data_IF_027686458439
#
_entry.id   IF_027686458439
#
_cell.length_a   1.000
_cell.length_b   1.000
_cell.length_c   1.000
_cell.angle_alpha   90.00
_cell.angle_beta   90.00
_cell.angle_gamma   90.00
#
_symmetry.space_group_name_H-M   'P 1'
#
loop_
_entity.id
_entity.type
_entity.pdbx_description
1 polymer ?
#
# COMPACT_ATOMS: atom_id res chain seq x y z
N UNK A 1 -29.54 45.18 -32.14
CA UNK A 1 -29.52 44.02 -31.95
C UNK A 1 -27.47 43.81 -31.61
N UNK A 2 -27.86 43.54 -30.36
CA UNK A 2 -25.93 43.26 -29.97
C UNK A 2 -25.92 42.11 -28.73
N UNK A 3 -25.31 41.36 -29.35
CA UNK A 3 -24.23 40.03 -28.56
C UNK A 3 -25.19 39.53 -27.41
N UNK A 4 -25.60 38.03 -27.78
CA UNK A 4 -26.27 36.92 -26.85
C UNK A 4 -24.44 36.92 -26.33
N UNK A 5 -23.82 37.46 -25.42
CA UNK A 5 -22.24 36.86 -24.65
C UNK A 5 -23.14 35.65 -23.89
N UNK A 6 -22.20 34.39 -24.48
CA UNK A 6 -22.42 33.24 -23.29
C UNK A 6 -21.12 33.81 -22.34
N UNK A 7 -21.64 32.83 -20.60
CA UNK A 7 -21.09 32.77 -20.18
C UNK A 7 -19.49 33.57 -19.78
N UNK A 8 -18.84 34.28 -19.56
CA UNK A 8 -17.97 34.53 -19.27
C UNK A 8 -17.10 33.53 -18.41
N UNK A 9 -15.79 33.58 -19.00
CA UNK A 9 -14.83 32.66 -18.28
C UNK A 9 -15.09 32.46 -16.76
N UNK A 10 -14.49 33.02 -15.88
CA UNK A 10 -15.12 33.02 -14.82
C UNK A 10 -16.71 32.52 -14.45
N UNK A 11 -17.72 32.59 -15.10
CA UNK A 11 -19.16 32.29 -14.60
C UNK A 11 -18.88 30.54 -15.27
N UNK A 12 -18.17 30.47 -16.30
CA UNK A 12 -17.79 29.06 -16.93
C UNK A 12 -16.36 28.25 -15.97
N UNK A 13 -15.76 28.58 -15.28
CA UNK A 13 -14.61 28.52 -14.36
C UNK A 13 -15.87 27.89 -13.06
N UNK A 14 -16.65 28.89 -12.47
CA UNK A 14 -17.65 28.59 -11.08
C UNK A 14 -18.89 27.67 -11.56
N UNK A 15 -19.16 27.21 -13.29
CA UNK A 15 -19.60 26.12 -13.40
C UNK A 15 -19.20 25.03 -13.05
N UNK A 16 -17.73 24.84 -13.94
CA UNK A 16 -17.36 23.68 -13.15
C UNK A 16 -16.66 23.20 -12.00
N UNK A 17 -16.85 24.07 -11.41
CA UNK A 17 -17.07 23.65 -9.54
C UNK A 17 -17.83 23.18 -9.05
N UNK A 18 -19.12 23.84 -9.41
CA UNK A 18 -20.69 23.40 -9.30
C UNK A 18 -20.51 21.80 -9.74
N UNK A 19 -20.20 21.84 -11.11
CA UNK A 19 -20.43 20.36 -11.53
C UNK A 19 -19.27 19.16 -10.96
N UNK A 20 -17.98 19.51 -10.66
CA UNK A 20 -17.21 18.72 -9.77
C UNK A 20 -18.40 18.50 -8.54
N UNK A 21 -18.45 19.15 -7.45
CA UNK A 21 -19.36 19.17 -6.15
C UNK A 21 -20.80 17.79 -6.83
N UNK A 22 -21.50 18.38 -7.41
CA UNK A 22 -22.39 17.12 -7.56
C UNK A 22 -22.13 15.92 -8.70
N UNK A 23 -20.93 16.02 -9.05
CA UNK A 23 -19.97 14.59 -9.76
C UNK A 23 -19.61 13.62 -8.37
N UNK A 24 -19.37 14.37 -7.00
CA UNK A 24 -18.55 13.94 -5.99
C UNK A 24 -19.74 13.42 -5.25
N UNK A 25 -20.81 14.41 -5.12
CA UNK A 25 -22.30 13.60 -4.11
C UNK A 25 -22.79 12.37 -4.98
N UNK A 26 -23.29 12.73 -6.23
CA UNK A 26 -23.75 11.73 -7.31
C UNK A 26 -22.01 10.02 -7.13
N UNK A 27 -21.30 10.24 -6.92
CA UNK A 27 -20.43 9.10 -6.84
C UNK A 27 -20.57 8.38 -5.13
N UNK A 28 -20.63 9.27 -4.26
CA UNK A 28 -21.03 9.34 -3.00
C UNK A 28 -22.51 8.11 -2.62
N UNK A 29 -23.20 8.68 -3.56
CA UNK A 29 -24.87 8.00 -3.94
C UNK A 29 -24.39 6.86 -4.28
N UNK A 30 -24.02 6.65 -5.80
CA UNK A 30 -23.61 5.42 -6.42
C UNK A 30 -23.10 4.50 -5.30
N UNK A 31 -21.88 4.18 -4.43
CA UNK A 31 -21.50 3.71 -3.77
C UNK A 31 -22.15 3.34 -2.94
N UNK A 32 -22.97 4.02 -2.34
CA UNK A 32 -24.03 3.75 -0.42
C UNK A 32 -25.66 2.90 -1.25
N UNK A 33 -25.48 3.40 -2.33
CA UNK A 33 -26.70 1.99 -3.32
C UNK A 33 -26.24 0.88 -3.59
N UNK A 34 -24.93 0.59 -3.97
CA UNK A 34 -24.17 -0.49 -4.61
C UNK A 34 -24.01 -1.35 -2.93
N UNK A 35 -23.65 -0.90 -1.83
CA UNK A 35 -23.61 -1.44 -0.89
C UNK A 35 -24.73 -2.18 -0.42
N UNK A 36 -25.72 -0.58 -0.38
CA UNK A 36 -27.02 -1.49 0.22
C UNK A 36 -27.75 -3.02 -1.01
N UNK A 37 -27.59 -2.62 -2.11
CA UNK A 37 -27.57 -3.70 -3.26
C UNK A 37 -26.99 -5.14 -2.83
N UNK A 38 -25.57 -5.22 -1.91
CA UNK A 38 -24.54 -5.89 -2.18
C UNK A 38 -25.26 -6.71 -0.43
N UNK A 39 -25.57 -5.49 0.30
CA UNK A 39 -26.05 -6.37 1.83
C UNK A 39 -27.65 -6.72 1.39
N UNK A 40 -27.96 -6.51 0.57
CA UNK A 40 -29.22 -7.18 -0.08
C UNK A 40 -29.32 -8.67 -1.05
N UNK A 41 -27.71 -8.97 -1.30
CA UNK A 41 -27.64 -10.37 -1.86
C UNK A 41 -27.82 -9.94 -2.86
N UNK A 42 -27.74 -8.69 -3.98
CA UNK A 42 -27.06 -8.54 -5.21
C UNK A 42 -25.68 -8.99 -5.71
N UNK A 43 -25.76 -9.78 -6.66
CA UNK A 43 -24.33 -10.23 -7.23
C UNK A 43 -23.69 -9.24 -8.14
N UNK A 44 -22.26 -9.01 -7.75
CA UNK A 44 -21.82 -8.22 -9.11
C UNK A 44 -21.76 -8.39 -10.31
N UNK A 45 -22.89 -9.49 -10.79
CA UNK A 45 -23.24 -9.72 -11.93
C UNK A 45 -25.05 -9.08 -12.14
N UNK A 46 -25.19 -9.35 -11.59
CA UNK A 46 -26.86 -8.37 -11.02
C UNK A 46 -26.47 -6.44 -11.06
N UNK A 47 -25.31 -6.35 -10.59
CA UNK A 47 -24.92 -4.59 -10.52
C UNK A 47 -24.43 -4.32 -11.72
N UNK A 48 -23.73 -4.82 -12.60
CA UNK A 48 -23.60 -4.86 -14.06
C UNK A 48 -24.10 -3.96 -15.07
N UNK A 49 -25.83 -4.01 -15.40
CA UNK A 49 -26.99 -3.69 -15.98
C UNK A 49 -26.92 -2.63 -15.09
N UNK A 50 -27.34 -2.26 -14.16
CA UNK A 50 -28.46 -0.93 -13.83
C UNK A 50 -26.35 0.44 -13.16
N UNK A 51 -25.13 -0.48 -13.39
CA UNK A 51 -24.15 0.35 -13.11
C UNK A 51 -23.77 0.47 -14.75
N UNK A 52 -24.49 0.80 -15.66
CA UNK A 52 -24.27 1.34 -17.08
C UNK A 52 -22.82 -0.30 -17.62
N UNK A 53 -22.43 -0.84 -17.44
CA UNK A 53 -21.09 -2.00 -17.35
C UNK A 53 -21.72 -3.18 -17.80
N UNK A 54 -20.46 -3.39 -19.05
CA UNK A 54 -20.95 -4.77 -19.62
C UNK A 54 -20.48 -5.72 -18.92
N UNK A 55 -20.18 -6.14 -17.72
CA UNK A 55 -19.37 -7.16 -16.93
C UNK A 55 -19.73 -6.86 -15.34
N UNK A 56 -19.58 -8.21 -14.94
CA UNK A 56 -19.32 -8.22 -13.44
C UNK A 56 -18.15 -7.88 -13.07
N UNK A 57 -17.12 -8.44 -13.82
CA UNK A 57 -15.70 -7.57 -13.65
C UNK A 57 -15.53 -5.70 -13.55
N UNK A 58 -15.98 -5.46 -15.02
CA UNK A 58 -16.53 -3.80 -14.99
C UNK A 58 -17.40 -3.14 -13.76
N UNK A 59 -17.86 -3.57 -13.46
CA UNK A 59 -18.68 -3.35 -12.15
C UNK A 59 -18.24 -3.47 -10.80
N UNK A 60 -17.28 -4.51 -10.25
CA UNK A 60 -16.87 -4.31 -9.01
C UNK A 60 -15.45 -3.19 -9.59
N UNK A 61 -14.74 -3.54 -10.34
CA UNK A 61 -13.87 -2.08 -10.88
C UNK A 61 -14.69 -0.71 -11.12
N UNK A 62 -15.34 -0.63 -11.00
CA UNK A 62 -16.19 0.74 -10.69
C UNK A 62 -16.41 1.19 -9.26
N UNK A 63 -17.30 0.39 -8.63
CA UNK A 63 -17.20 0.46 -7.19
C UNK A 63 -15.84 0.70 -6.29
N UNK A 64 -14.81 -0.28 -6.35
CA UNK A 64 -13.44 0.01 -6.22
C UNK A 64 -12.82 1.20 -6.03
N UNK A 65 -12.79 1.96 -7.37
CA UNK A 65 -12.16 3.40 -7.91
C UNK A 65 -13.23 4.11 -7.03
N UNK A 66 -14.65 3.99 -6.79
CA UNK A 66 -15.34 4.91 -5.99
C UNK A 66 -15.26 5.02 -4.38
N UNK A 67 -14.65 3.76 -4.50
CA UNK A 67 -15.52 3.58 -2.41
C UNK A 67 -13.87 4.77 -1.88
N UNK A 68 -14.71 5.42 -0.80
CA UNK A 68 -13.86 6.29 0.05
C UNK A 68 -12.96 5.43 0.84
N UNK A 69 -11.45 5.97 0.96
CA UNK A 69 -10.65 5.27 1.68
C UNK A 69 -10.89 5.61 3.09
N UNK A 70 -10.30 5.51 4.06
CA UNK A 70 -10.87 5.82 6.07
C UNK A 70 -11.01 7.12 5.97
N UNK A 71 -11.46 7.82 6.60
CA UNK A 71 -12.05 9.02 6.57
C UNK A 71 -11.01 10.47 6.18
N UNK A 72 -10.98 10.84 4.92
CA UNK A 72 -10.23 12.51 5.00
C UNK A 72 -9.79 12.34 3.86
N UNK A 73 -9.43 11.15 3.12
CA UNK A 73 -8.28 11.30 1.46
C UNK A 73 -8.77 11.60 0.27
N UNK A 74 -8.11 12.19 -0.01
CA UNK A 74 -8.98 12.62 -1.81
C UNK A 74 -7.96 11.68 -2.75
N UNK A 75 -8.89 11.57 -3.91
CA UNK A 75 -8.46 10.30 -4.81
C UNK A 75 -6.73 10.34 -5.28
N UNK A 76 -6.60 11.81 -5.57
CA UNK A 76 -4.92 12.00 -5.35
C UNK A 76 -4.30 11.74 -4.37
N UNK A 77 -4.65 11.47 -3.09
CA UNK A 77 -3.68 11.37 -2.13
C UNK A 77 -3.40 10.00 -2.13
N UNK A 78 -4.83 9.52 -2.46
CA UNK A 78 -4.24 7.25 -3.12
C UNK A 78 -3.51 7.47 -3.68
N UNK A 79 -3.35 7.62 -4.99
CA UNK A 79 -2.40 7.82 -6.03
C UNK A 79 -1.03 8.11 -5.27
N UNK A 80 -0.80 8.76 -4.66
CA UNK A 80 0.36 9.41 -3.79
C UNK A 80 0.83 8.46 -3.17
N UNK A 81 0.01 8.05 -2.09
CA UNK A 81 0.02 6.99 -1.09
C UNK A 81 0.39 5.76 -1.88
N UNK A 82 -0.32 5.14 -2.90
CA UNK A 82 0.43 3.87 -3.82
C UNK A 82 1.34 4.13 -4.23
N UNK A 83 2.40 5.93 -4.65
CA UNK A 83 3.08 6.17 -5.05
C UNK A 83 4.41 5.79 -4.24
N UNK A 84 3.71 6.79 -3.21
CA UNK A 84 5.11 6.67 -1.96
C UNK A 84 5.56 5.53 -1.60
N UNK A 85 4.00 4.70 -1.42
CA UNK A 85 5.02 3.01 -1.11
C UNK A 85 5.73 2.15 -2.10
N UNK A 86 4.92 2.68 -3.24
CA UNK A 86 6.35 1.79 -4.55
C UNK A 86 7.70 2.53 -4.64
N UNK A 87 7.61 3.93 -4.26
CA UNK A 87 8.42 4.54 -4.00
C UNK A 87 9.54 4.10 -2.80
N UNK A 88 9.10 3.97 -1.62
CA UNK A 88 9.67 3.46 -0.41
C UNK A 88 10.03 2.05 -0.53
N UNK A 89 9.48 0.94 -1.24
CA UNK A 89 9.82 -0.31 -1.48
C UNK A 89 10.80 -0.45 -2.35
N UNK A 90 10.97 1.12 -3.54
CA UNK A 90 12.20 0.74 -4.76
C UNK A 90 13.20 1.50 -3.48
N UNK A 91 13.19 1.92 -2.83
CA UNK A 91 14.20 2.88 -1.75
C UNK A 91 14.59 1.65 -1.04
N UNK A 92 13.75 0.93 -0.75
CA UNK A 92 14.29 -0.34 0.65
C UNK A 92 15.06 -1.08 -0.33
N UNK A 93 14.42 -1.45 -1.34
CA UNK A 93 15.28 -2.81 -2.22
C UNK A 93 16.98 -2.30 -2.69
N UNK A 94 16.84 -0.88 -3.72
CA UNK A 94 17.98 -0.11 -3.49
C UNK A 94 18.99 -0.19 -2.56
N UNK A 95 18.49 0.06 -1.19
CA UNK A 95 19.14 0.01 -0.05
C UNK A 95 19.99 -1.10 0.08
N UNK A 96 19.05 -1.89 0.25
CA UNK A 96 19.31 -3.81 0.23
C UNK A 96 20.37 -4.25 -0.57
N UNK A 97 19.79 -3.68 -1.33
CA UNK A 97 21.01 -4.49 -2.90
C UNK A 97 22.32 -3.79 -2.67
N UNK A 98 22.29 -2.40 -2.23
CA UNK A 98 23.64 -1.51 -2.01
C UNK A 98 24.39 -2.28 -0.67
N UNK A 99 23.42 -3.09 0.34
CA UNK A 99 24.11 -3.21 1.27
C UNK A 99 23.97 -4.95 1.88
N UNK A 100 24.21 -4.78 0.70
CA UNK A 100 24.22 -6.77 0.65
C UNK A 100 24.83 -7.38 1.18
N UNK A 101 26.00 -7.54 1.66
CA UNK A 101 27.01 -7.95 1.62
C UNK A 101 27.04 -7.87 3.10
N UNK A 102 26.42 -6.70 3.98
CA UNK A 102 26.53 -6.78 5.24
C UNK A 102 25.38 -7.52 5.84
N UNK A 103 24.15 -7.13 4.95
CA UNK A 103 22.69 -8.42 5.32
C UNK A 103 23.22 -9.50 5.29
N UNK A 104 23.87 -10.05 4.75
CA UNK A 104 24.38 -11.63 4.31
C UNK A 104 25.24 -12.05 5.59
N UNK A 105 26.50 -11.03 5.91
CA UNK A 105 27.05 -11.74 6.68
C UNK A 105 26.61 -11.39 8.53
N UNK A 106 25.51 -10.40 8.72
CA UNK A 106 24.87 -10.10 10.02
C UNK A 106 23.53 -11.68 9.85
N UNK A 107 23.32 -11.94 8.75
CA UNK A 107 22.19 -13.29 8.90
C UNK A 107 23.21 -14.04 9.12
N UNK A 108 24.01 -14.98 8.21
CA UNK A 108 24.81 -15.75 8.79
C UNK A 108 25.82 -15.74 10.62
N UNK A 109 26.00 -14.57 10.99
CA UNK A 109 26.43 -14.46 12.24
C UNK A 109 24.93 -14.86 13.61
N UNK A 110 23.88 -14.56 12.95
CA UNK A 110 22.85 -14.53 13.98
C UNK A 110 22.23 -15.81 13.66
N UNK A 111 22.59 -16.61 12.35
CA UNK A 111 22.05 -17.88 12.29
C UNK A 111 22.86 -18.81 12.89
N UNK A 112 24.14 -18.51 13.16
CA UNK A 112 25.17 -19.34 13.80
C UNK A 112 24.90 -19.38 15.29
N UNK A 113 24.33 -18.60 16.24
CA UNK A 113 23.97 -18.49 17.59
C UNK A 113 22.93 -19.55 18.19
N UNK A 114 23.23 -20.76 18.95
CA UNK A 114 22.70 -21.57 19.56
C UNK A 114 22.03 -21.66 20.57
N UNK A 115 22.29 -20.22 21.93
CA UNK A 115 21.42 -20.21 22.97
C UNK A 115 20.48 -18.69 23.09
N UNK A 116 19.68 -18.66 21.61
CA UNK A 116 19.03 -17.84 21.28
C UNK A 116 17.37 -18.50 21.68
N UNK A 117 16.60 -17.83 22.55
CA UNK A 117 15.15 -18.22 22.90
C UNK A 117 14.38 -18.75 22.06
N UNK A 118 13.70 -19.74 22.37
CA UNK A 118 12.72 -20.65 21.38
C UNK A 118 11.51 -19.91 20.49
N UNK A 119 11.12 -18.40 20.79
CA UNK A 119 11.05 -17.95 20.31
C UNK A 119 11.39 -17.05 19.03
N UNK A 120 13.06 -17.05 19.46
CA UNK A 120 13.68 -16.97 17.55
C UNK A 120 13.53 -17.75 16.70
N UNK A 121 13.15 -19.08 17.08
CA UNK A 121 13.18 -19.99 16.04
C UNK A 121 12.50 -19.60 14.67
N UNK A 122 11.48 -18.92 14.60
CA UNK A 122 10.72 -18.94 13.51
C UNK A 122 11.61 -17.88 12.34
N UNK A 123 11.57 -16.15 13.19
CA UNK A 123 12.97 -15.27 12.63
C UNK A 123 14.07 -16.27 11.77
N UNK A 124 14.63 -17.01 12.62
CA UNK A 124 15.94 -17.07 12.31
C UNK A 124 15.42 -18.96 11.12
N UNK A 125 14.72 -19.38 11.31
CA UNK A 125 14.17 -19.95 9.62
C UNK A 125 13.96 -19.37 8.47
N UNK A 126 13.00 -17.84 9.02
CA UNK A 126 13.06 -16.85 7.69
C UNK A 126 14.41 -16.54 7.33
N UNK A 127 15.43 -16.14 7.69
CA UNK A 127 16.88 -15.65 7.71
C UNK A 127 17.28 -16.88 6.66
N UNK A 128 17.29 -18.12 7.09
CA UNK A 128 17.93 -19.13 6.61
C UNK A 128 17.34 -19.37 5.47
N UNK A 129 15.63 -19.11 4.86
CA UNK A 129 14.81 -18.98 3.52
C UNK A 129 15.58 -18.11 3.29
N UNK A 130 15.37 -16.70 3.69
CA UNK A 130 16.08 -15.29 3.00
C UNK A 130 17.55 -15.59 2.33
N UNK A 131 18.56 -16.24 2.94
CA UNK A 131 19.68 -16.46 2.72
C UNK A 131 19.71 -17.14 1.29
N UNK A 132 18.66 -18.17 0.62
CA UNK A 132 18.79 -19.09 0.02
C UNK A 132 18.32 -18.05 -1.57
N UNK A 133 18.07 -16.99 -1.29
CA UNK A 133 17.64 -16.23 -2.45
C UNK A 133 18.29 -15.00 -2.92
N UNK A 134 18.41 -14.93 -4.26
CA UNK A 134 19.19 -13.97 -5.06
C UNK A 134 19.10 -12.51 -4.31
N UNK A 135 17.40 -11.54 -3.93
CA UNK A 135 17.29 -10.74 -3.40
C UNK A 135 17.64 -10.19 -1.99
N UNK A 136 18.75 -9.66 -2.01
CA UNK A 136 18.67 -9.48 -0.32
C UNK A 136 17.79 -8.52 0.28
N UNK A 137 17.11 -7.82 -0.37
CA UNK A 137 16.13 -6.99 0.44
C UNK A 137 14.79 -8.25 1.07
N UNK A 138 14.96 -9.39 0.54
CA UNK A 138 14.57 -10.37 1.79
C UNK A 138 14.34 -10.72 2.89
N UNK A 139 16.29 -9.96 3.22
CA UNK A 139 16.95 -9.91 4.23
C UNK A 139 16.23 -9.17 5.42
N UNK A 140 15.63 -8.29 4.82
CA UNK A 140 15.30 -6.82 5.38
C UNK A 140 14.82 -7.26 6.87
N UNK A 141 13.48 -7.70 6.67
CA UNK A 141 12.06 -8.07 7.31
C UNK A 141 12.53 -8.96 8.32
N UNK A 142 13.43 -10.13 7.82
CA UNK A 142 13.45 -11.18 8.79
C UNK A 142 14.77 -11.22 9.95
N UNK A 143 15.47 -10.32 9.42
CA UNK A 143 16.32 -9.60 10.37
C UNK A 143 15.75 -8.77 11.80
N UNK A 144 14.96 -7.85 11.09
CA UNK A 144 14.55 -7.05 11.52
C UNK A 144 13.37 -7.86 12.78
N UNK A 145 12.59 -8.77 12.36
CA UNK A 145 12.36 -9.25 13.33
C UNK A 145 13.02 -10.45 14.55
N UNK A 146 14.01 -10.74 14.43
CA UNK A 146 15.07 -11.37 15.35
C UNK A 146 15.66 -10.35 15.94
N UNK A 147 15.62 -8.67 15.87
CA UNK A 147 16.22 -8.35 16.75
C UNK A 147 15.68 -7.96 18.17
N UNK A 148 14.29 -8.11 18.27
CA UNK A 148 13.99 -8.62 20.00
C UNK A 148 14.71 -9.44 20.80
N UNK A 149 15.14 -10.54 19.74
CA UNK A 149 15.82 -11.36 20.79
C UNK A 149 16.99 -11.74 20.93
N UNK A 150 17.77 -10.62 20.15
CA UNK A 150 19.44 -10.47 20.27
C UNK A 150 19.86 -9.54 21.55
N UNK A 151 18.42 -8.64 22.18
CA UNK A 151 18.88 -7.49 23.23
C UNK A 151 19.04 -8.26 24.45
N UNK A 152 18.86 -9.42 24.71
CA UNK A 152 19.43 -10.10 25.80
C UNK A 152 20.68 -10.27 26.03
N UNK A 153 21.56 -10.76 25.15
CA UNK A 153 23.05 -11.71 25.31
C UNK A 153 23.65 -11.31 23.84
N UNK A 154 23.27 -10.77 23.15
CA UNK A 154 23.76 -10.34 21.60
C UNK A 154 23.96 -8.65 21.06
N UNK A 155 23.78 -7.55 22.39
CA UNK A 155 23.55 -6.23 22.36
C UNK A 155 24.43 -5.81 21.14
N UNK A 156 25.88 -6.27 20.62
CA UNK A 156 26.17 -5.43 19.93
C UNK A 156 26.02 -5.82 18.55
N UNK A 157 25.36 -7.35 18.18
CA UNK A 157 24.50 -7.85 16.81
C UNK A 157 22.97 -6.70 16.40
N UNK A 158 22.15 -6.50 17.76
CA UNK A 158 21.36 -5.80 18.03
C UNK A 158 22.18 -4.31 17.31
N UNK A 159 23.02 -3.70 17.89
CA UNK A 159 23.13 -2.88 17.55
C UNK A 159 23.84 -2.38 16.37
N UNK A 160 25.24 -3.32 15.43
CA UNK A 160 24.91 -3.57 14.23
C UNK A 160 24.05 -3.30 13.18
N UNK A 161 22.91 -3.92 14.15
CA UNK A 161 21.28 -4.41 13.06
C UNK A 161 20.86 -2.96 12.98
N UNK A 162 20.71 -2.24 14.37
CA UNK A 162 20.14 -1.07 14.17
C UNK A 162 20.89 -0.08 13.68
N UNK A 163 22.61 0.29 13.57
CA UNK A 163 23.39 0.82 12.35
C UNK A 163 22.86 0.32 10.71
N UNK A 164 22.42 -0.82 10.58
CA UNK A 164 22.02 -0.52 9.18
C UNK A 164 20.51 -0.50 8.51
N UNK A 165 19.69 0.55 9.74
CA UNK A 165 18.65 0.84 9.80
C UNK A 165 17.95 1.44 8.26
N UNK A 166 17.39 0.93 7.29
CA UNK A 166 17.21 1.13 6.05
C UNK A 166 16.13 2.86 6.31
N UNK A 167 16.31 4.10 5.50
CA UNK A 167 15.62 5.25 5.79
C UNK A 167 14.19 5.19 5.16
#
# INVERSE_FOLDING_TARGET
>A
APDSAGPGAEQALASLLLLRQVRERLAGWENGLIETARDAGASWADLASPLGVASRQAAERRYLRGRPGPAGTTGEQRVQATRGRRAAERTTAAWARHNAADLRRLAGQITALTDLPAAARLPLSRIRAALAHDDPAELVHPLNAARPHLTAGHHDLAAQLDALTPP
#
